data_IF_293227999276
#
_entry.id   IF_293227999276
#
_cell.length_a   1.000
_cell.length_b   1.000
_cell.length_c   1.000
_cell.angle_alpha   90.00
_cell.angle_beta   90.00
_cell.angle_gamma   90.00
#
_symmetry.space_group_name_H-M   'P 1'
#
loop_
_entity.id
_entity.type
_entity.pdbx_description
1 polymer ?
#
# COMPACT_ATOMS: atom_id res chain seq x y z
N UNK A 1 34.41 -16.78 -1.25
CA UNK A 1 35.35 -14.92 -0.40
C UNK A 1 34.63 -14.60 0.73
N UNK A 2 35.46 -14.89 1.68
CA UNK A 2 34.85 -14.32 2.89
C UNK A 2 34.73 -12.72 3.16
N UNK A 3 34.11 -12.54 3.75
CA UNK A 3 33.60 -11.00 4.13
C UNK A 3 35.05 -10.17 4.51
N UNK A 4 35.57 -10.57 4.45
CA UNK A 4 36.97 -10.14 4.93
C UNK A 4 37.84 -9.52 3.81
N UNK A 5 37.25 -10.07 2.04
CA UNK A 5 38.07 -9.67 0.80
C UNK A 5 37.42 -8.70 0.17
N UNK A 6 36.58 -7.66 1.08
CA UNK A 6 36.04 -6.69 0.62
C UNK A 6 36.63 -4.96 0.80
N UNK A 7 36.09 -4.27 0.25
CA UNK A 7 36.74 -2.78 1.04
C UNK A 7 35.68 -2.10 1.95
N UNK A 8 36.04 -1.30 2.62
CA UNK A 8 35.30 -0.58 3.41
C UNK A 8 34.11 0.09 2.61
N UNK A 9 32.96 -0.34 3.16
CA UNK A 9 31.69 0.11 2.62
C UNK A 9 30.79 -0.53 1.87
N UNK A 10 31.84 -1.68 1.15
CA UNK A 10 30.92 -2.77 0.39
C UNK A 10 29.67 -3.19 0.96
N UNK A 11 29.64 -3.55 2.07
CA UNK A 11 28.00 -4.01 3.17
C UNK A 11 28.22 -3.05 3.80
N UNK A 12 26.75 -2.40 3.55
CA UNK A 12 26.27 -0.91 4.48
C UNK A 12 24.78 -2.30 4.86
N UNK A 13 24.51 -1.65 6.13
CA UNK A 13 23.34 -2.35 6.61
C UNK A 13 22.04 -1.63 5.99
N UNK A 14 21.16 -2.44 4.87
CA UNK A 14 20.01 -1.57 4.75
C UNK A 14 19.32 -1.36 5.40
N UNK A 15 18.65 -0.27 6.11
CA UNK A 15 17.48 -0.03 7.02
C UNK A 15 16.14 -0.49 6.15
N UNK A 16 15.17 -1.20 6.36
CA UNK A 16 14.18 -1.38 6.19
C UNK A 16 12.99 -0.18 5.93
N UNK A 17 12.89 0.96 6.77
CA UNK A 17 12.57 2.41 6.73
C UNK A 17 13.22 2.58 5.57
N UNK A 18 13.93 2.75 4.83
CA UNK A 18 14.08 3.45 3.49
C UNK A 18 13.44 2.58 1.97
N UNK A 19 13.14 1.12 2.61
CA UNK A 19 12.37 0.83 0.85
C UNK A 19 11.18 0.75 1.31
N UNK A 20 10.76 0.38 2.87
CA UNK A 20 9.18 -0.13 2.82
C UNK A 20 8.47 1.20 2.34
N UNK A 21 6.98 1.20 2.37
CA UNK A 21 6.29 2.39 2.75
C UNK A 21 5.65 2.20 4.10
N UNK A 22 5.59 3.68 4.25
CA UNK A 22 5.40 4.20 5.37
C UNK A 22 3.40 3.58 6.35
N UNK A 23 3.21 2.41 6.87
CA UNK A 23 2.03 1.85 6.79
C UNK A 23 1.39 2.29 8.41
N UNK A 24 0.20 3.38 8.66
CA UNK A 24 -0.53 3.65 9.65
C UNK A 24 -1.72 2.80 10.06
N UNK A 25 -1.68 2.10 11.01
CA UNK A 25 -3.01 1.00 11.26
C UNK A 25 -3.07 -0.03 10.58
N UNK A 26 -1.91 -0.65 9.62
CA UNK A 26 -1.94 -1.81 9.20
C UNK A 26 -1.87 -1.83 7.48
N UNK A 27 -2.46 -0.20 6.94
CA UNK A 27 -2.40 -0.10 5.72
C UNK A 27 -1.78 1.02 5.24
N UNK A 28 -1.24 1.59 4.27
CA UNK A 28 -0.17 2.82 3.16
C UNK A 28 -1.06 3.78 4.21
N UNK A 29 -0.31 4.54 4.42
CA UNK A 29 -0.23 5.85 4.95
C UNK A 29 -1.80 6.52 3.76
N UNK A 30 -1.06 6.52 2.79
CA UNK A 30 -1.35 7.65 1.76
C UNK A 30 -2.80 6.71 1.65
N UNK A 31 -3.29 5.41 1.18
CA UNK A 31 -4.63 5.14 1.02
C UNK A 31 -5.32 5.44 2.43
N UNK A 32 -4.78 5.20 3.63
CA UNK A 32 -5.84 5.22 4.55
C UNK A 32 -6.78 7.18 4.70
N UNK A 33 -5.50 7.79 4.36
CA UNK A 33 -6.33 8.93 3.93
C UNK A 33 -7.16 9.09 3.16
N UNK A 34 -7.10 8.38 1.97
CA UNK A 34 -8.20 8.65 0.73
C UNK A 34 -9.04 7.61 1.31
N UNK A 35 -9.30 6.84 2.37
CA UNK A 35 -10.47 6.06 3.45
C UNK A 35 -11.21 7.34 3.66
N UNK A 36 -10.34 7.87 4.94
CA UNK A 36 -11.26 9.13 5.63
C UNK A 36 -11.64 9.93 4.96
N UNK A 37 -11.28 10.99 3.49
CA UNK A 37 -11.50 11.60 3.29
C UNK A 37 -12.86 11.00 2.26
N UNK A 38 -12.68 9.81 1.92
CA UNK A 38 -13.88 9.07 0.88
C UNK A 38 -14.54 8.84 1.65
N UNK A 39 -14.63 8.60 3.02
CA UNK A 39 -15.71 7.89 3.87
C UNK A 39 -16.74 8.91 4.44
N UNK A 40 -15.75 10.40 4.71
CA UNK A 40 -16.81 12.30 5.08
C UNK A 40 -17.25 12.36 4.12
N UNK A 41 -16.53 12.00 2.59
CA UNK A 41 -17.28 12.90 1.46
C UNK A 41 -18.28 11.98 1.13
N UNK A 42 -18.21 10.68 1.13
CA UNK A 42 -19.53 9.32 0.95
C UNK A 42 -20.81 10.23 2.01
N UNK A 43 -20.41 10.22 3.36
CA UNK A 43 -21.34 10.63 4.06
C UNK A 43 -22.13 11.76 3.64
N UNK A 44 -21.59 12.59 3.83
CA UNK A 44 -22.34 14.39 3.13
C UNK A 44 -22.65 13.82 1.95
N UNK A 45 -22.16 13.32 0.65
CA UNK A 45 -22.94 13.35 -0.31
C UNK A 45 -24.08 12.17 -0.47
N UNK A 46 -24.08 10.79 0.00
CA UNK A 46 -24.79 10.21 -0.11
C UNK A 46 -25.84 10.29 1.42
N UNK A 47 -25.71 11.23 2.72
CA UNK A 47 -26.14 11.24 3.32
C UNK A 47 -26.76 10.04 4.66
N UNK A 48 -25.94 9.22 4.19
CA UNK A 48 -26.16 7.95 5.17
C UNK A 48 -24.79 7.72 6.19
N UNK A 49 -24.90 7.03 7.11
CA UNK A 49 -23.92 6.28 8.02
C UNK A 49 -23.49 4.63 7.28
N UNK A 50 -24.01 4.15 6.10
CA UNK A 50 -23.65 3.40 5.91
C UNK A 50 -22.46 3.07 5.57
N UNK A 51 -21.97 4.22 4.83
CA UNK A 51 -20.58 4.41 4.25
C UNK A 51 -19.55 4.17 5.37
N UNK A 52 -20.02 4.53 6.56
CA UNK A 52 -18.80 3.99 7.74
C UNK A 52 -18.79 2.46 7.95
N UNK A 53 -20.07 1.51 7.64
CA UNK A 53 -19.86 0.16 7.51
C UNK A 53 -18.78 0.09 6.41
N UNK A 54 -19.26 0.44 4.97
CA UNK A 54 -18.61 -0.14 3.80
C UNK A 54 -17.22 0.31 4.29
N UNK A 55 -16.80 1.90 4.42
CA UNK A 55 -15.19 2.19 5.00
C UNK A 55 -14.53 1.22 5.57
N UNK A 56 -15.16 0.21 6.95
CA UNK A 56 -14.78 -0.43 7.83
C UNK A 56 -14.16 -1.31 7.24
N UNK A 57 -15.64 -1.99 6.49
CA UNK A 57 -15.11 -3.40 5.68
C UNK A 57 -14.21 -3.10 4.94
N UNK A 58 -14.01 -2.02 3.69
CA UNK A 58 -12.95 -2.00 3.11
C UNK A 58 -11.50 -1.85 3.74
N UNK A 59 -11.25 -1.08 4.62
CA UNK A 59 -10.32 -1.19 5.78
C UNK A 59 -9.54 -2.28 5.93
N UNK A 60 -9.84 -2.86 6.52
CA UNK A 60 -10.14 -4.23 6.72
C UNK A 60 -9.49 -5.40 5.44
N UNK A 61 -10.08 -5.12 4.26
CA UNK A 61 -9.44 -5.91 2.99
C UNK A 61 -8.46 -5.42 3.00
N UNK A 62 -8.53 -4.31 2.28
CA UNK A 62 -6.76 -3.50 1.97
C UNK A 62 -5.76 -3.64 3.15
N UNK A 63 -6.29 -3.76 4.73
CA UNK A 63 -5.04 -4.09 5.68
C UNK A 63 -4.82 -5.18 5.21
N UNK A 64 -5.60 -6.55 5.22
CA UNK A 64 -5.16 -8.02 4.69
C UNK A 64 -4.46 -8.02 3.67
N UNK A 65 -4.85 -6.94 2.69
CA UNK A 65 -3.92 -7.76 1.31
C UNK A 65 -2.83 -6.71 1.48
N UNK A 66 -2.45 -5.68 1.78
CA UNK A 66 -1.10 -4.90 2.10
C UNK A 66 -0.28 -5.57 3.44
N UNK A 67 -0.78 -6.12 4.06
CA UNK A 67 0.19 -7.11 4.90
C UNK A 67 0.46 -8.25 4.43
N UNK A 68 0.02 -8.82 2.75
CA UNK A 68 0.79 -9.52 2.19
C UNK A 68 1.71 -8.98 1.16
N UNK A 69 1.53 -7.83 0.54
CA UNK A 69 2.37 -6.99 -0.02
C UNK A 69 1.63 -5.45 -0.14
N UNK A 70 2.70 -5.28 0.30
CA UNK A 70 3.19 -3.74 0.95
C UNK A 70 3.33 -2.51 -0.35
N UNK A 71 2.95 -3.21 -1.87
CA UNK A 71 3.25 -2.53 -2.99
C UNK A 71 1.72 -2.51 -3.81
N UNK A 72 0.93 -3.72 -3.28
CA UNK A 72 -0.29 -4.26 -4.13
C UNK A 72 -0.97 -3.21 -5.00
N UNK A 73 -1.24 -1.96 -4.12
CA UNK A 73 -1.81 -1.12 -4.97
C UNK A 73 -1.25 -0.58 -5.73
N UNK A 74 -0.16 -0.19 -5.80
CA UNK A 74 0.63 0.12 -7.10
C UNK A 74 0.38 -0.36 -8.05
N UNK A 75 0.69 -1.33 -7.81
CA UNK A 75 0.59 -2.52 -9.11
C UNK A 75 -0.75 -2.42 -9.60
N UNK A 76 -2.03 -2.67 -8.52
CA UNK A 76 -3.56 -2.87 -8.63
C UNK A 76 -3.52 -1.61 -9.73
N UNK A 77 -2.55 -0.17 -9.45
CA UNK A 77 -3.18 1.26 -10.31
C UNK A 77 -2.53 0.99 -11.71
N UNK A 78 -1.18 0.72 -11.27
CA UNK A 78 -0.67 0.34 -12.72
C UNK A 78 -1.50 -0.52 -13.85
N UNK A 79 -1.39 -2.09 -13.19
CA UNK A 79 -2.08 -2.81 -14.51
C UNK A 79 -3.61 -2.53 -15.17
N UNK A 80 -4.18 -1.65 -14.80
CA UNK A 80 -5.33 -0.75 -15.41
C UNK A 80 -4.65 -0.20 -16.46
N UNK A 81 -3.46 0.24 -17.03
CA UNK A 81 -3.10 0.46 -18.45
C UNK A 81 -1.86 -0.32 -19.08
N UNK A 82 -1.71 -1.33 -18.57
CA UNK A 82 -0.96 -2.60 -18.33
C UNK A 82 -1.82 -3.40 -19.83
N UNK A 83 -0.93 -3.05 -20.92
CA UNK A 83 -1.27 -3.74 -22.59
C UNK A 83 -0.34 -4.78 -22.57
N UNK A 84 -0.94 -5.94 -22.72
CA UNK A 84 -0.05 -7.20 -22.87
C UNK A 84 1.25 -6.83 -24.08
N UNK A 85 2.31 -7.19 -24.22
CA UNK A 85 3.13 -7.24 -25.25
C UNK A 85 2.61 -8.48 -25.76
N UNK A 86 2.57 -9.44 -25.42
CA UNK A 86 2.26 -10.60 -26.07
C UNK A 86 0.81 -10.98 -26.61
N UNK A 87 0.24 -10.94 -27.28
CA UNK A 87 -1.05 -11.47 -27.70
C UNK A 87 -1.21 -12.74 -27.67
N UNK A 88 -1.87 -13.48 -26.35
CA UNK A 88 -2.20 -14.79 -26.46
C UNK A 88 -3.46 -15.15 -26.95
#
# INVERSE_FOLDING_TARGET
MKKEDYPEGYFIPFHRSLTQPLYWMGVPRNFLLCEIFGTILGGVFLKTFMVLVVAVVCHFIVRYLGQKDPDFYKIFWASRNYKPFYRV
#
